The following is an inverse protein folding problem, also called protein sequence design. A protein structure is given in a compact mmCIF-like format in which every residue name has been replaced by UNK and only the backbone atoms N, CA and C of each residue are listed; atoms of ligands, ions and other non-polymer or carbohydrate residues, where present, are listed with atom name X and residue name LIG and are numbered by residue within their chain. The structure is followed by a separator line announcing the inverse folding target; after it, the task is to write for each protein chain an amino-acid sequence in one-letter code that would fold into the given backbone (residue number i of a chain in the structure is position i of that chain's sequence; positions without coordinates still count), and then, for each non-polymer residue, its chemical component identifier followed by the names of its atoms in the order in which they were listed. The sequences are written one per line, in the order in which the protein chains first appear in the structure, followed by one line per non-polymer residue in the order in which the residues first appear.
data_IF_837680577300
#
_entry.id   IF_837680577300
#
_cell.length_a   1.000
_cell.length_b   1.000
_cell.length_c   1.000
_cell.angle_alpha   90.00
_cell.angle_beta   90.00
_cell.angle_gamma   90.00
#
_symmetry.space_group_name_H-M   'P 1'
#
loop_
_entity.id
_entity.type
_entity.pdbx_description
1 polymer ?
#
# COMPACT_ATOMS: atom_id res chain seq x y z
N UNK A 1 2.39 -61.69 12.05
CA UNK A 1 3.59 -61.15 12.49
C UNK A 1 2.99 -59.81 12.18
N UNK A 2 3.20 -58.81 13.33
CA UNK A 2 2.25 -57.67 13.71
C UNK A 2 2.76 -56.56 13.27
N UNK A 3 1.99 -55.66 12.24
CA UNK A 3 2.45 -54.52 11.76
C UNK A 3 2.34 -52.93 13.15
N UNK A 4 3.64 -52.28 13.67
CA UNK A 4 3.74 -51.66 14.64
C UNK A 4 2.60 -50.33 14.26
N UNK A 5 1.59 -49.90 14.00
CA UNK A 5 1.19 -48.57 13.90
C UNK A 5 1.67 -47.64 14.86
N UNK A 6 2.18 -47.03 14.69
CA UNK A 6 3.04 -45.27 15.14
C UNK A 6 1.63 -44.55 15.37
N UNK A 7 0.92 -44.81 16.47
CA UNK A 7 0.13 -43.81 17.13
C UNK A 7 0.55 -42.07 16.88
N UNK A 8 0.47 -41.62 16.12
CA UNK A 8 0.22 -40.44 15.52
C UNK A 8 -0.74 -39.78 16.51
N UNK A 9 -1.05 -38.94 17.76
CA UNK A 9 -1.57 -38.57 18.66
C UNK A 9 -2.36 -37.01 17.42
N UNK A 10 -3.49 -37.19 17.30
CA UNK A 10 -3.57 -35.60 16.53
C UNK A 10 -3.68 -34.72 17.42
N UNK A 11 -3.26 -33.32 16.89
CA UNK A 11 -2.78 -31.90 17.31
C UNK A 11 -3.94 -31.19 18.01
N UNK A 12 -5.45 -32.01 17.94
CA UNK A 12 -6.39 -31.11 18.80
C UNK A 12 -6.80 -31.98 20.22
N UNK A 13 -6.14 -33.17 20.34
CA UNK A 13 -6.04 -33.59 21.53
C UNK A 13 -4.61 -33.24 22.58
N UNK A 14 -3.46 -32.42 21.66
CA UNK A 14 -2.75 -31.95 23.06
C UNK A 14 -3.50 -30.24 23.53
N UNK A 15 -3.39 -30.02 24.67
CA UNK A 15 -3.98 -28.69 24.88
C UNK A 15 -2.79 -27.31 24.50
N UNK A 16 -3.54 -26.85 23.76
CA UNK A 16 -3.24 -26.06 22.84
C UNK A 16 -3.45 -24.43 23.28
N UNK A 17 -3.58 -24.55 24.87
CA UNK A 17 -3.34 -23.18 25.25
C UNK A 17 -3.65 -23.34 27.07
N UNK A 18 -2.10 -23.73 27.85
CA UNK A 18 -2.22 -23.91 29.56
C UNK A 18 -2.49 -22.87 30.37
N UNK A 19 -3.46 -21.87 30.27
CA UNK A 19 -3.49 -20.75 31.29
C UNK A 19 -2.66 -20.81 32.35
N UNK A 20 -2.50 -21.73 32.91
CA UNK A 20 -1.65 -22.11 33.96
C UNK A 20 0.15 -21.93 33.72
N UNK A 21 0.80 -21.32 32.59
CA UNK A 21 2.16 -21.38 32.84
C UNK A 21 2.21 -19.57 32.40
N UNK A 22 1.20 -18.64 32.31
CA UNK A 22 0.94 -17.41 32.28
C UNK A 22 1.95 -17.00 33.97
N UNK A 23 2.97 -16.89 33.62
CA UNK A 23 3.79 -15.45 34.78
C UNK A 23 3.42 -14.22 34.73
N UNK A 24 2.53 -13.64 35.93
CA UNK A 24 2.39 -12.91 36.04
C UNK A 24 3.51 -11.83 36.38
N UNK A 25 3.34 -10.91 36.20
CA UNK A 25 4.43 -9.79 35.90
C UNK A 25 3.89 -8.63 37.05
N UNK A 26 4.64 -8.13 38.15
CA UNK A 26 3.63 -6.95 39.15
C UNK A 26 3.45 -5.68 38.83
N UNK A 27 2.17 -5.43 38.24
CA UNK A 27 1.72 -3.99 37.80
C UNK A 27 1.80 -3.37 39.23
N UNK A 28 2.52 -2.58 39.64
CA UNK A 28 2.45 -1.69 40.74
C UNK A 28 1.87 -0.34 41.01
N UNK A 29 0.23 -0.86 40.97
CA UNK A 29 -0.57 0.28 41.18
C UNK A 29 -1.14 0.22 42.85
N UNK A 30 -0.83 0.90 43.78
CA UNK A 30 -1.17 1.35 45.32
C UNK A 30 -2.47 2.53 45.48
N UNK A 31 -3.80 2.04 45.42
CA UNK A 31 -4.18 3.20 45.79
C UNK A 31 -4.07 3.81 47.43
N UNK A 32 -4.77 4.82 47.61
CA UNK A 32 -5.43 4.91 48.51
C UNK A 32 -5.39 6.35 49.39
N UNK A 33 -6.33 7.44 49.52
CA UNK A 33 -6.72 8.32 50.42
C UNK A 33 -6.93 8.63 51.58
N UNK A 34 -6.47 9.97 52.14
CA UNK A 34 -7.23 10.09 53.53
C UNK A 34 -6.34 11.63 53.86
N UNK A 35 -7.04 12.70 54.25
CA UNK A 35 -6.94 13.85 55.19
C UNK A 35 -7.67 13.68 56.62
N UNK A 36 -7.53 14.44 57.15
CA UNK A 36 -8.10 14.58 58.30
C UNK A 36 -7.65 15.83 58.95
N UNK A 37 -8.38 17.37 59.36
CA UNK A 37 -8.19 18.03 59.83
C UNK A 37 -8.00 17.91 61.59
N UNK A 38 -7.13 19.15 61.81
CA UNK A 38 -7.56 19.50 63.02
C UNK A 38 -6.37 20.62 63.44
N UNK A 39 -6.83 22.00 63.75
CA UNK A 39 -5.61 23.11 64.45
C UNK A 39 -6.11 22.71 66.03
N UNK A 40 -4.64 22.89 66.32
CA UNK A 40 -4.71 23.67 68.11
C UNK A 40 -4.23 24.74 68.13
N UNK A 41 -5.01 25.91 69.08
CA UNK A 41 -4.58 27.16 69.23
C UNK A 41 -3.29 28.07 69.68
N UNK A 42 -3.79 29.19 69.83
CA UNK A 42 -3.59 30.36 70.97
C UNK A 42 -1.93 30.85 70.88
N UNK A 43 -1.27 31.82 70.53
CA UNK A 43 -1.78 33.18 71.41
C UNK A 43 -0.97 34.08 70.92
N UNK A 44 -1.12 35.57 70.94
CA UNK A 44 -0.58 37.11 71.56
C UNK A 44 0.63 37.66 69.79
N UNK A 45 0.70 38.69 69.90
CA UNK A 45 -0.17 40.23 69.94
C UNK A 45 0.88 41.30 68.89
N UNK A 46 -0.07 42.28 69.27
CA UNK A 46 0.65 43.58 68.77
C UNK A 46 0.44 43.94 67.54
N UNK A 47 -0.17 45.33 67.08
CA UNK A 47 -0.76 47.00 68.04
C UNK A 47 -0.74 47.61 66.96
N UNK A 48 -2.11 48.36 66.64
CA UNK A 48 -2.29 49.54 66.40
C UNK A 48 -3.85 49.87 66.79
N UNK A 49 -4.15 51.10 67.30
CA UNK A 49 -5.07 51.68 67.93
C UNK A 49 -6.10 52.50 66.68
N UNK A 50 -7.29 52.08 67.46
CA UNK A 50 -8.56 52.91 65.88
C UNK A 50 -9.32 54.27 66.00
N UNK A 51 -10.47 54.16 65.64
CA UNK A 51 -10.74 55.27 65.90
C UNK A 51 -12.60 55.01 65.75
N UNK A 52 -13.22 54.63 66.88
CA UNK A 52 -14.30 53.60 67.29
C UNK A 52 -13.99 52.46 68.01
N UNK A 53 -14.74 51.39 68.78
CA UNK A 53 -14.24 50.38 69.49
C UNK A 53 -13.67 49.66 68.86
N UNK A 54 -11.93 49.66 69.11
CA UNK A 54 -10.55 48.69 68.52
C UNK A 54 -11.01 47.76 68.28
N UNK A 55 -11.26 47.18 67.50
CA UNK A 55 -11.40 45.67 66.52
C UNK A 55 -10.17 45.50 65.67
N UNK A 56 -9.31 45.04 65.97
CA UNK A 56 -8.21 44.94 64.89
C UNK A 56 -8.78 44.10 63.56
N UNK A 57 -7.80 44.82 62.68
CA UNK A 57 -8.12 44.41 61.27
C UNK A 57 -7.55 42.93 61.03
N UNK A 58 -7.68 41.79 61.05
CA UNK A 58 -7.07 40.63 60.71
C UNK A 58 -6.41 40.74 59.53
N UNK A 59 -5.04 40.54 60.51
CA UNK A 59 -3.38 40.67 59.13
C UNK A 59 -3.72 39.98 57.83
N UNK A 60 -4.06 40.44 56.66
CA UNK A 60 -3.29 39.57 55.47
C UNK A 60 -3.02 37.89 55.61
N UNK A 61 -3.80 37.34 55.45
CA UNK A 61 -3.49 36.16 55.75
C UNK A 61 -2.33 35.64 54.79
N UNK A 62 -1.40 35.22 55.94
CA UNK A 62 0.00 34.44 55.10
C UNK A 62 -0.55 33.58 54.21
N UNK A 63 -0.56 34.06 53.27
CA UNK A 63 -0.59 32.69 51.62
C UNK A 63 1.03 32.77 51.64
N UNK A 64 1.09 31.52 52.09
CA UNK A 64 2.38 31.11 51.43
C UNK A 64 2.72 31.18 50.43
N UNK A 65 4.48 32.01 49.54
CA UNK A 65 4.16 31.53 48.14
C UNK A 65 3.79 30.44 47.55
N UNK A 66 2.41 29.96 46.70
CA UNK A 66 1.64 28.96 46.23
C UNK A 66 3.14 27.85 45.54
N UNK A 67 3.45 26.86 46.48
CA UNK A 67 4.38 25.85 45.22
C UNK A 67 3.58 25.71 44.52
N UNK A 68 3.62 26.33 43.35
CA UNK A 68 3.13 26.04 42.37
C UNK A 68 3.03 24.31 41.65
N UNK A 69 1.58 24.24 41.69
CA UNK A 69 1.03 23.16 41.56
C UNK A 69 1.73 21.87 40.86
N UNK A 70 3.01 22.07 39.56
CA UNK A 70 3.97 21.80 39.26
C UNK A 70 5.20 22.10 39.34
N UNK A 71 5.45 20.57 39.91
CA UNK A 71 7.30 20.70 39.91
C UNK A 71 8.00 21.22 38.60
N UNK A 72 8.77 21.90 38.14
CA UNK A 72 9.13 22.65 37.05
C UNK A 72 9.94 21.49 36.36
N UNK A 73 9.10 21.11 35.65
CA UNK A 73 9.13 19.41 34.45
C UNK A 73 10.31 19.90 33.42
N UNK A 74 10.80 20.75 34.03
CA UNK A 74 12.37 21.54 33.06
C UNK A 74 13.96 21.15 33.41
N UNK A 75 13.64 20.45 34.83
CA UNK A 75 15.24 20.49 35.32
C UNK A 75 15.13 19.09 35.84
N UNK A 76 15.45 18.19 35.49
CA UNK A 76 15.80 16.67 35.56
C UNK A 76 16.72 16.59 34.58
N UNK A 77 18.13 16.79 35.42
CA UNK A 77 19.33 16.38 34.55
C UNK A 77 18.93 14.74 34.00
N UNK A 78 18.89 14.87 32.73
CA UNK A 78 18.36 13.79 32.12
C UNK A 78 20.14 12.41 32.24
N UNK A 79 21.09 13.40 32.40
CA UNK A 79 22.23 12.60 32.80
C UNK A 79 22.91 13.10 34.23
N UNK A 80 22.95 12.41 35.13
CA UNK A 80 24.44 12.67 36.27
C UNK A 80 25.76 12.95 35.78
N UNK A 81 26.23 14.12 34.85
CA UNK A 81 27.20 14.13 34.69
C UNK A 81 27.40 15.36 33.43
N UNK A 82 26.46 16.28 33.60
CA UNK A 82 26.52 17.56 32.50
C UNK A 82 26.49 16.79 31.46
N UNK A 83 25.93 18.30 30.59
CA UNK A 83 25.92 18.14 28.90
C UNK A 83 27.09 17.19 28.14
N UNK A 84 26.91 16.09 27.67
CA UNK A 84 27.79 15.20 26.85
C UNK A 84 29.01 16.46 26.17
N UNK A 85 30.20 16.46 26.01
CA UNK A 85 30.71 17.12 25.18
C UNK A 85 30.67 16.73 23.33
N UNK A 86 30.39 17.29 22.47
CA UNK A 86 30.30 16.82 21.24
C UNK A 86 31.39 15.62 20.54
N UNK A 87 32.74 15.79 21.42
CA UNK A 87 33.57 14.18 20.75
C UNK A 87 32.97 13.11 21.51
N UNK A 88 32.58 13.18 22.84
CA UNK A 88 32.01 12.12 23.57
C UNK A 88 30.46 11.46 23.05
N UNK A 89 29.74 12.34 22.31
CA UNK A 89 28.53 12.17 21.41
C UNK A 89 28.96 10.93 20.24
N UNK A 90 30.26 11.34 19.85
CA UNK A 90 30.68 10.86 19.16
C UNK A 90 31.58 9.69 18.65
N UNK A 91 31.97 9.68 20.26
CA UNK A 91 32.39 8.07 20.75
C UNK A 91 31.55 7.35 21.22
N UNK A 92 30.51 7.50 21.88
CA UNK A 92 29.45 6.74 21.94
C UNK A 92 28.36 6.16 20.54
N UNK A 93 28.05 7.22 19.71
CA UNK A 93 27.84 6.93 18.42
C UNK A 93 28.43 5.66 17.71
N UNK A 94 29.68 5.85 17.86
CA UNK A 94 30.98 4.61 17.24
C UNK A 94 31.00 3.27 18.37
N UNK A 95 30.45 3.06 19.51
CA UNK A 95 30.27 1.98 20.54
C UNK A 95 29.48 1.10 20.25
N UNK A 96 29.92 0.22 20.31
CA UNK A 96 29.42 -1.07 19.43
C UNK A 96 28.97 -1.86 20.61
N UNK A 97 27.47 -1.98 21.14
CA UNK A 97 27.20 -2.87 22.28
C UNK A 97 26.33 -4.04 21.54
N UNK A 98 26.38 -5.60 22.79
CA UNK A 98 25.13 -6.45 22.22
C UNK A 98 24.11 -5.55 22.00
N UNK A 99 23.06 -6.14 21.74
CA UNK A 99 21.52 -6.17 21.19
C UNK A 99 21.62 -4.40 20.69
N UNK A 100 22.22 -3.72 20.42
CA UNK A 100 22.11 -2.01 19.89
C UNK A 100 22.40 -2.26 18.56
N UNK A 101 21.42 -1.40 17.72
CA UNK A 101 21.90 -1.41 16.47
C UNK A 101 23.08 -1.11 15.51
N UNK A 102 23.67 -1.52 15.11
CA UNK A 102 24.76 -1.25 14.12
C UNK A 102 25.20 0.22 14.20
N UNK A 103 26.42 0.53 14.87
CA UNK A 103 26.72 2.20 14.64
C UNK A 103 26.85 2.76 13.28
N UNK A 104 26.97 3.79 13.10
CA UNK A 104 26.38 4.88 11.69
C UNK A 104 27.60 4.18 10.68
N UNK A 105 28.74 4.23 11.24
CA UNK A 105 29.79 3.65 10.38
C UNK A 105 29.90 2.50 10.14
N UNK A 106 28.60 1.76 9.84
CA UNK A 106 29.61 0.11 10.26
C UNK A 106 28.29 -0.02 8.61
N UNK A 107 28.94 -1.05 7.75
CA UNK A 107 28.50 -1.70 6.63
C UNK A 107 26.43 -2.30 6.76
N UNK A 108 26.75 -2.57 8.30
CA UNK A 108 25.60 -3.27 8.59
C UNK A 108 24.58 -1.82 8.73
N UNK A 109 24.82 -0.92 9.36
CA UNK A 109 23.73 0.00 9.54
C UNK A 109 23.21 0.53 7.94
N UNK A 110 24.63 1.17 7.42
CA UNK A 110 24.32 0.84 5.64
C UNK A 110 23.52 0.42 5.06
N UNK A 111 23.31 -1.12 5.67
CA UNK A 111 22.37 -2.30 4.73
C UNK A 111 21.11 -1.92 5.77
N UNK A 112 20.94 -1.91 6.65
CA UNK A 112 19.82 -2.04 7.34
C UNK A 112 19.30 -0.29 7.16
N UNK A 113 19.51 0.70 6.83
CA UNK A 113 18.49 2.20 6.78
C UNK A 113 18.74 2.38 5.67
N UNK A 114 19.47 1.68 4.90
CA UNK A 114 19.15 2.16 3.09
C UNK A 114 18.21 1.37 2.27
N UNK A 115 17.08 2.47 1.81
CA UNK A 115 15.74 2.23 1.64
C UNK A 115 15.86 1.42 -0.11
N UNK A 116 16.82 2.39 -0.56
CA UNK A 116 17.15 2.14 -2.11
C UNK A 116 17.61 0.20 -2.03
N UNK A 117 18.33 -0.27 -0.82
CA UNK A 117 18.70 -2.14 -1.05
C UNK A 117 17.40 -2.59 -0.85
N UNK A 118 16.63 -2.09 0.09
CA UNK A 118 15.41 -2.98 0.37
C UNK A 118 14.04 -3.21 -0.66
N UNK A 119 14.22 -1.47 -1.49
CA UNK A 119 13.52 -2.01 -2.98
C UNK A 119 13.89 -2.62 -3.58
N UNK A 120 14.97 -2.57 -3.79
CA UNK A 120 15.79 -3.57 -5.16
C UNK A 120 15.93 -4.94 -4.82
N UNK A 121 15.52 -5.27 -3.16
CA UNK A 121 15.65 -6.73 -3.18
C UNK A 121 13.89 -6.96 -3.11
N UNK A 122 13.25 -6.31 -2.52
CA UNK A 122 12.07 -6.76 -3.05
C UNK A 122 10.93 -6.43 -3.99
N UNK A 123 11.74 -5.50 -5.17
CA UNK A 123 10.99 -5.24 -5.94
C UNK A 123 11.84 -6.81 -6.97
N UNK A 124 13.44 -6.83 -6.77
CA UNK A 124 13.84 -7.58 -7.74
C UNK A 124 13.57 -9.53 -7.04
N UNK A 125 13.27 -9.27 -6.39
CA UNK A 125 12.75 -10.80 -5.84
C UNK A 125 10.90 -11.18 -6.52
N UNK A 126 10.48 -10.06 -6.22
CA UNK A 126 9.14 -10.38 -6.90
C UNK A 126 8.58 -10.31 -8.22
N UNK A 127 9.81 -9.29 -9.13
CA UNK A 127 10.12 -9.25 -10.69
C UNK A 127 11.00 -10.83 -10.71
N UNK A 128 11.68 -11.69 -10.01
CA UNK A 128 12.01 -12.51 -10.29
C UNK A 128 11.40 -13.53 -10.22
N UNK A 129 10.42 -13.76 -9.26
CA UNK A 129 9.19 -14.83 -9.26
C UNK A 129 8.37 -14.98 -9.99
N UNK A 130 8.21 -13.36 -10.22
CA UNK A 130 6.82 -13.19 -11.99
C UNK A 130 7.88 -13.91 -12.77
N UNK A 131 8.22 -13.35 -13.23
CA UNK A 131 9.19 -14.07 -14.14
C UNK A 131 9.49 -15.39 -14.42
N UNK A 132 9.58 -15.96 -13.43
CA UNK A 132 10.04 -17.45 -13.35
C UNK A 132 8.66 -18.13 -13.43
N UNK A 133 7.36 -17.75 -12.50
CA UNK A 133 6.31 -18.51 -12.48
C UNK A 133 5.66 -17.96 -14.24
N UNK A 134 5.85 -17.08 -14.69
CA UNK A 134 5.89 -17.17 -16.10
C UNK A 134 5.93 -17.97 -17.22
N UNK A 135 7.51 -17.87 -16.87
CA UNK A 135 8.19 -19.06 -17.91
C UNK A 135 7.54 -20.28 -17.71
N UNK A 136 7.44 -20.99 -16.56
CA UNK A 136 6.55 -22.11 -16.21
C UNK A 136 5.79 -22.53 -16.53
N UNK A 137 4.91 -20.79 -16.44
CA UNK A 137 3.10 -21.18 -16.99
C UNK A 137 3.38 -21.51 -19.00
N UNK A 138 4.01 -20.66 -19.09
CA UNK A 138 4.45 -20.47 -20.55
C UNK A 138 4.87 -22.31 -21.06
N UNK A 139 6.21 -22.77 -20.23
CA UNK A 139 6.11 -24.34 -20.50
C UNK A 139 5.16 -24.97 -20.75
N UNK A 140 4.32 -24.85 -19.81
CA UNK A 140 3.21 -25.81 -19.24
C UNK A 140 1.80 -25.75 -20.09
N UNK A 141 1.75 -24.21 -20.80
CA UNK A 141 0.44 -24.01 -21.60
C UNK A 141 0.74 -23.82 -23.00
N UNK A 142 1.54 -23.62 -23.41
CA UNK A 142 2.18 -22.80 -25.10
C UNK A 142 2.84 -24.07 -25.55
N UNK A 143 2.05 -24.57 -26.59
CA UNK A 143 2.34 -25.27 -27.73
C UNK A 143 4.13 -25.16 -28.33
N UNK A 144 4.06 -23.96 -28.24
CA UNK A 144 5.62 -23.38 -28.66
C UNK A 144 6.49 -23.61 -27.31
N UNK A 145 6.87 -24.16 -26.48
CA UNK A 145 7.73 -24.38 -25.45
C UNK A 145 9.10 -25.13 -25.97
N UNK A 146 8.53 -26.05 -26.58
CA UNK A 146 9.87 -26.58 -27.46
C UNK A 146 11.08 -25.42 -27.99
N UNK A 147 10.57 -24.45 -28.81
CA UNK A 147 11.26 -23.38 -29.75
C UNK A 147 11.84 -22.13 -28.84
N UNK A 148 11.91 -22.70 -27.96
CA UNK A 148 12.74 -21.65 -26.97
C UNK A 148 13.94 -21.95 -26.88
N UNK A 149 15.28 -21.00 -27.24
CA UNK A 149 16.53 -21.23 -26.73
C UNK A 149 17.00 -21.92 -25.64
N UNK A 150 17.56 -22.70 -25.75
CA UNK A 150 18.49 -23.44 -24.30
C UNK A 150 18.83 -22.50 -23.56
N UNK A 151 19.03 -22.42 -22.53
CA UNK A 151 19.67 -21.98 -20.90
C UNK A 151 21.03 -21.18 -21.54
N UNK A 152 21.63 -22.27 -22.30
CA UNK A 152 23.54 -21.86 -22.46
C UNK A 152 23.40 -20.96 -23.79
N UNK A 153 22.38 -20.73 -24.49
CA UNK A 153 22.17 -19.99 -25.71
C UNK A 153 22.16 -18.51 -25.29
N UNK A 154 21.21 -18.30 -23.70
CA UNK A 154 20.86 -16.98 -23.63
C UNK A 154 22.51 -15.92 -22.89
N UNK A 155 23.34 -16.77 -22.93
CA UNK A 155 25.03 -16.50 -21.89
C UNK A 155 25.92 -16.39 -23.11
N UNK A 156 25.60 -16.80 -24.15
CA UNK A 156 26.40 -16.93 -25.31
C UNK A 156 26.27 -16.18 -26.65
N UNK A 157 25.07 -16.54 -26.71
CA UNK A 157 23.91 -15.35 -27.75
C UNK A 157 22.70 -14.34 -27.43
N UNK A 158 23.61 -13.85 -26.73
CA UNK A 158 22.21 -12.77 -25.92
C UNK A 158 21.07 -12.23 -26.57
N UNK A 159 21.58 -11.55 -27.61
CA UNK A 159 20.64 -10.85 -28.85
C UNK A 159 19.83 -11.74 -29.88
N UNK A 160 20.50 -12.57 -29.97
CA UNK A 160 19.39 -13.52 -31.01
C UNK A 160 18.70 -14.36 -30.09
N UNK A 161 19.00 -15.08 -28.91
CA UNK A 161 18.23 -15.52 -27.88
C UNK A 161 17.10 -14.49 -27.72
N UNK A 162 17.14 -13.09 -27.36
CA UNK A 162 16.29 -12.51 -26.96
C UNK A 162 15.27 -12.63 -28.38
N UNK A 163 15.59 -12.22 -29.46
CA UNK A 163 15.07 -12.23 -31.26
C UNK A 163 14.27 -13.43 -30.77
N UNK A 164 14.51 -14.54 -31.00
CA UNK A 164 13.65 -15.81 -30.93
C UNK A 164 12.40 -16.05 -29.88
N UNK A 165 13.30 -15.44 -28.50
CA UNK A 165 12.03 -15.69 -27.31
C UNK A 165 10.67 -14.49 -27.52
N UNK A 166 11.36 -13.18 -28.56
CA UNK A 166 9.94 -12.37 -29.29
C UNK A 166 9.27 -13.09 -30.32
N UNK A 167 9.75 -13.76 -30.83
CA UNK A 167 9.01 -14.08 -32.16
C UNK A 167 8.15 -15.06 -31.62
N UNK A 168 8.50 -16.04 -30.80
CA UNK A 168 8.16 -17.59 -30.07
C UNK A 168 6.62 -16.52 -29.31
N UNK A 169 6.57 -15.26 -28.51
CA UNK A 169 6.20 -14.94 -28.00
C UNK A 169 5.14 -14.25 -28.63
N UNK A 170 5.07 -13.53 -29.70
CA UNK A 170 3.99 -13.58 -30.99
C UNK A 170 3.47 -14.51 -31.67
N UNK A 171 4.01 -15.67 -31.48
CA UNK A 171 3.85 -16.77 -32.05
C UNK A 171 2.20 -16.84 -31.33
N UNK A 172 2.87 -17.41 -30.16
CA UNK A 172 2.02 -17.82 -28.58
C UNK A 172 1.01 -16.69 -28.68
N UNK A 173 0.87 -15.18 -29.17
CA UNK A 173 -0.26 -14.29 -28.84
C UNK A 173 -1.26 -14.59 -29.93
N UNK A 174 -0.53 -14.81 -31.12
CA UNK A 174 -1.28 -15.48 -32.41
C UNK A 174 -1.82 -16.15 -32.46
N UNK A 175 -1.36 -17.82 -32.23
CA UNK A 175 -2.46 -18.83 -31.49
C UNK A 175 -3.37 -18.31 -30.44
N UNK A 176 -3.39 -17.81 -29.83
CA UNK A 176 -4.22 -17.70 -28.60
C UNK A 176 -5.66 -16.55 -29.45
N UNK A 177 -4.92 -15.51 -30.14
CA UNK A 177 -5.77 -14.94 -30.83
C UNK A 177 -6.67 -15.77 -31.78
N UNK A 178 -6.05 -16.47 -32.23
CA UNK A 178 -6.75 -17.16 -33.59
C UNK A 178 -7.84 -18.15 -33.20
N UNK A 179 -7.72 -18.90 -31.56
CA UNK A 179 -8.47 -19.49 -30.50
C UNK A 179 -9.55 -18.91 -30.43
N UNK A 180 -9.57 -17.67 -29.48
CA UNK A 180 -10.22 -16.62 -29.13
C UNK A 180 -11.41 -16.32 -30.42
N UNK A 181 -10.74 -15.65 -31.56
CA UNK A 181 -11.59 -15.57 -32.71
C UNK A 181 -12.29 -16.47 -33.27
N UNK A 182 -11.88 -17.87 -33.53
CA UNK A 182 -12.51 -19.30 -33.85
C UNK A 182 -13.81 -18.79 -32.73
N UNK A 183 -13.56 -19.09 -31.44
CA UNK A 183 -14.85 -19.54 -30.44
C UNK A 183 -15.83 -17.96 -30.84
N UNK A 184 -15.62 -16.98 -30.77
CA UNK A 184 -16.35 -16.13 -31.07
C UNK A 184 -17.12 -16.19 -32.66
N UNK A 185 -16.66 -16.27 -33.62
CA UNK A 185 -16.79 -16.71 -35.02
C UNK A 185 -18.04 -17.79 -34.76
N UNK A 186 -17.96 -18.72 -34.26
CA UNK A 186 -18.69 -19.62 -33.61
C UNK A 186 -20.34 -19.05 -32.99
N UNK A 187 -20.02 -17.93 -32.03
CA UNK A 187 -20.71 -17.54 -31.40
C UNK A 187 -21.95 -16.93 -32.58
N UNK A 188 -21.13 -15.98 -33.17
CA UNK A 188 -21.95 -15.00 -34.34
C UNK A 188 -22.19 -15.72 -35.24
N UNK A 189 -22.07 -16.93 -35.74
CA UNK A 189 -23.03 -17.99 -37.07
C UNK A 189 -24.26 -18.22 -36.39
N UNK A 190 -24.00 -18.54 -34.51
CA UNK A 190 -25.21 -19.65 -34.16
C UNK A 190 -25.82 -18.73 -33.70
N UNK A 191 -25.71 -17.17 -33.29
CA UNK A 191 -27.00 -16.06 -33.43
C UNK A 191 -26.88 -15.79 -34.66
N UNK A 192 -26.45 -15.67 -35.71
CA UNK A 192 -26.95 -15.38 -37.24
C UNK A 192 -28.29 -16.74 -37.73
N UNK A 193 -27.55 -17.75 -37.19
CA UNK A 193 -28.56 -19.31 -37.52
C UNK A 193 -29.96 -18.84 -37.07
N UNK A 194 -29.51 -18.12 -35.31
CA UNK A 194 -30.96 -18.11 -35.04
C UNK A 194 -31.96 -16.91 -35.34
N UNK A 195 -31.07 -16.09 -35.85
CA UNK A 195 -31.50 -14.68 -36.17
C UNK A 195 -32.49 -15.32 -37.42
N UNK A 196 -31.86 -16.09 -38.62
CA UNK A 196 -32.12 -16.18 -39.81
C UNK A 196 -33.35 -17.45 -39.88
N UNK A 197 -33.67 -18.47 -38.77
CA UNK A 197 -34.42 -19.30 -38.41
C UNK A 197 -35.78 -18.53 -37.75
N UNK A 198 -35.93 -17.29 -37.09
CA UNK A 198 -36.70 -16.64 -37.00
C UNK A 198 -37.57 -15.67 -37.72
N UNK A 199 -36.39 -15.05 -38.69
CA UNK A 199 -36.83 -14.61 -39.96
C UNK A 199 -38.02 -15.69 -40.72
N UNK A 200 -37.10 -16.60 -41.23
CA UNK A 200 -37.86 -17.63 -41.98
C UNK A 200 -39.68 -17.93 -41.16
N UNK A 201 -39.68 -18.31 -40.14
CA UNK A 201 -40.66 -18.50 -39.15
C UNK A 201 -41.52 -17.18 -39.16
N UNK A 202 -41.31 -16.09 -39.17
CA UNK A 202 -41.71 -15.23 -38.72
C UNK A 202 -42.26 -14.61 -37.24
N UNK A 203 -41.27 -14.54 -36.57
CA UNK A 203 -40.80 -14.96 -35.18
C UNK A 203 -40.60 -13.29 -35.05
N UNK A 204 -40.71 -12.34 -33.93
CA UNK A 204 -39.86 -11.19 -33.84
C UNK A 204 -38.63 -11.30 -33.40
N UNK A 205 -38.13 -10.15 -33.95
CA UNK A 205 -36.51 -10.39 -33.58
C UNK A 205 -36.37 -10.09 -32.15
N UNK A 206 -35.15 -10.61 -31.38
CA UNK A 206 -34.56 -11.32 -30.24
C UNK A 206 -34.54 -9.25 -29.81
N UNK A 207 -35.15 -8.91 -28.97
CA UNK A 207 -34.80 -7.76 -28.33
C UNK A 207 -33.97 -8.40 -27.08
N UNK A 208 -32.85 -7.30 -27.18
CA UNK A 208 -31.59 -7.66 -25.88
C UNK A 208 -32.14 -7.67 -24.87
N UNK A 209 -31.41 -7.80 -24.05
CA UNK A 209 -31.85 -7.78 -21.95
C UNK A 209 -31.76 -5.61 -22.42
N UNK A 210 -33.50 -5.72 -21.46
CA UNK A 210 -33.75 -4.61 -21.08
C UNK A 210 -34.38 -3.95 -22.65
N UNK A 211 -34.99 -4.88 -23.55
CA UNK A 211 -36.28 -3.92 -24.61
C UNK A 211 -35.27 -3.32 -25.61
N UNK A 212 -33.92 -3.24 -25.96
CA UNK A 212 -33.20 -2.51 -26.83
C UNK A 212 -33.08 -3.41 -28.09
N UNK A 213 -33.04 -3.09 -29.42
CA UNK A 213 -32.68 -3.75 -30.57
C UNK A 213 -31.29 -4.22 -30.19
N UNK A 214 -30.96 -5.41 -30.24
CA UNK A 214 -29.62 -6.04 -30.53
C UNK A 214 -29.20 -5.73 -31.63
N UNK A 215 -27.48 -4.78 -32.07
CA UNK A 215 -27.21 -4.59 -32.96
C UNK A 215 -27.00 -5.56 -34.16
N UNK A 216 -27.51 -5.36 -35.24
CA UNK A 216 -27.90 -6.21 -36.34
C UNK A 216 -26.47 -6.39 -36.89
N UNK A 217 -25.83 -7.44 -36.40
CA UNK A 217 -24.59 -7.85 -37.43
C UNK A 217 -24.87 -7.82 -38.97
N UNK A 218 -24.21 -6.97 -39.55
CA UNK A 218 -24.67 -7.09 -41.10
C UNK A 218 -23.70 -7.72 -42.18
N UNK A 219 -24.22 -9.00 -42.08
CA UNK A 219 -23.57 -9.58 -43.20
C UNK A 219 -23.59 -8.82 -44.80
N UNK A 220 -22.64 -8.90 -45.15
CA UNK A 220 -22.24 -8.52 -46.54
C UNK A 220 -22.95 -9.33 -47.66
N UNK A 221 -24.32 -9.19 -47.95
CA UNK A 221 -25.18 -9.79 -48.75
C UNK A 221 -26.44 -10.04 -48.57
N UNK A 222 -26.97 -8.67 -47.99
CA UNK A 222 -28.81 -8.20 -48.72
C UNK A 222 -28.74 -6.80 -48.70
N UNK A 223 -28.86 -6.62 -50.28
CA UNK A 223 -29.00 -5.40 -51.12
C UNK A 223 -30.64 -5.24 -50.70
N UNK A 224 -30.65 -3.92 -49.18
CA UNK A 224 -31.91 -3.69 -49.50
C UNK A 224 -31.79 -1.88 -49.05
N UNK A 225 -32.10 -1.01 -49.67
CA UNK A 225 -31.48 0.64 -49.30
C UNK A 225 -32.56 1.15 -48.37
N UNK A 226 -31.87 1.79 -47.54
CA UNK A 226 -32.84 2.95 -47.05
C UNK A 226 -31.28 3.65 -46.56
N UNK A 227 -30.96 4.83 -46.37
CA UNK A 227 -29.99 5.91 -46.53
C UNK A 227 -29.73 6.13 -44.97
N UNK A 228 -28.15 7.09 -44.70
CA UNK A 228 -27.59 8.57 -44.04
C UNK A 228 -27.52 7.67 -42.70
N UNK A 229 -25.73 7.52 -42.48
CA UNK A 229 -25.11 8.18 -42.16
C UNK A 229 -24.00 7.22 -41.42
N UNK A 230 -22.70 7.76 -41.86
CA UNK A 230 -21.17 7.36 -41.13
C UNK A 230 -20.97 8.30 -40.38
N UNK A 231 -20.51 8.34 -39.30
CA UNK A 231 -19.36 7.51 -39.73
C UNK A 231 -18.66 6.75 -38.26
N UNK A 232 -17.62 5.36 -38.36
CA UNK A 232 -16.64 4.59 -37.90
C UNK A 232 -16.39 5.20 -36.65
N UNK A 233 -16.85 4.77 -35.43
CA UNK A 233 -16.29 4.51 -34.28
C UNK A 233 -16.92 3.99 -33.14
N UNK A 234 -16.85 2.69 -33.09
CA UNK A 234 -17.00 1.50 -32.24
C UNK A 234 -16.86 0.05 -32.18
N UNK A 235 -15.65 -0.35 -32.38
CA UNK A 235 -14.89 -1.42 -32.68
C UNK A 235 -13.60 -1.64 -31.71
N UNK A 236 -13.90 -0.97 -30.37
CA UNK A 236 -13.19 -1.15 -29.25
C UNK A 236 -13.58 -0.74 -28.26
N UNK A 237 -14.66 -1.68 -27.57
CA UNK A 237 -15.61 -1.49 -26.65
C UNK A 237 -15.72 -2.84 -25.90
N UNK A 238 -15.20 -3.77 -26.24
CA UNK A 238 -15.47 -4.90 -25.49
C UNK A 238 -14.16 -6.16 -25.10
N UNK A 239 -12.74 -4.82 -24.46
CA UNK A 239 -12.40 -6.30 -23.98
C UNK A 239 -11.02 -5.06 -23.28
N UNK A 240 -11.36 -5.44 -21.68
CA UNK A 240 -10.53 -4.34 -20.69
C UNK A 240 -11.31 -4.54 -18.97
N UNK A 241 -11.92 -5.36 -18.81
CA UNK A 241 -12.78 -5.79 -17.63
C UNK A 241 -12.20 -7.11 -17.29
N UNK A 242 -10.99 -6.83 -16.78
CA UNK A 242 -10.64 -7.91 -15.80
C UNK A 242 -9.20 -7.34 -15.73
N UNK A 243 -8.40 -6.42 -16.15
CA UNK A 243 -7.08 -5.96 -15.35
C UNK A 243 -7.45 -4.46 -14.35
N UNK A 244 -8.32 -3.96 -14.32
CA UNK A 244 -8.82 -2.66 -13.46
C UNK A 244 -9.39 -3.07 -12.22
N UNK A 245 -9.64 -4.06 -11.71
CA UNK A 245 -10.12 -4.11 -10.09
C UNK A 245 -9.44 -3.52 -9.30
N UNK A 246 -7.88 -3.71 -9.38
CA UNK A 246 -7.40 -2.96 -8.57
C UNK A 246 -7.02 -1.53 -8.49
N UNK A 247 -7.24 -1.07 -9.22
CA UNK A 247 -6.82 0.68 -9.36
C UNK A 247 -8.31 1.77 -8.96
N UNK A 248 -9.47 1.43 -8.81
CA UNK A 248 -10.13 1.67 -9.54
C UNK A 248 -10.91 2.15 -7.70
N UNK A 249 -10.21 1.92 -6.74
CA UNK A 249 -9.96 2.68 -5.12
C UNK A 249 -9.84 4.15 -4.44
N UNK A 250 -8.65 4.49 -6.10
CA UNK A 250 -7.57 5.19 -5.39
C UNK A 250 -8.36 7.08 -6.13
N UNK A 251 -9.34 6.82 -7.04
CA UNK A 251 -9.90 7.81 -7.87
C UNK A 251 -10.77 8.44 -7.80
N UNK A 252 -11.35 8.61 -6.09
CA UNK A 252 -12.21 9.16 -6.04
C UNK A 252 -12.25 10.56 -4.87
N UNK A 253 -11.10 11.33 -4.99
CA UNK A 253 -10.57 12.34 -4.06
C UNK A 253 -9.53 13.26 -5.07
N UNK A 254 -10.05 13.82 -5.62
CA UNK A 254 -9.54 15.76 -5.70
C UNK A 254 -10.65 15.83 -7.43
N UNK A 255 -11.53 16.67 -7.32
CA UNK A 255 -12.17 17.57 -7.90
C UNK A 255 -11.46 19.16 -8.39
N UNK A 256 -10.24 19.05 -8.69
CA UNK A 256 -9.59 20.19 -8.54
C UNK A 256 -10.21 21.19 -9.83
N UNK A 257 -9.96 22.49 -10.17
CA UNK A 257 -10.55 22.91 -10.93
C UNK A 257 -9.71 23.01 -12.44
N UNK A 258 -11.24 22.95 -13.40
CA UNK A 258 -10.93 22.48 -15.18
C UNK A 258 -9.17 23.34 -15.24
N UNK A 259 -8.59 22.19 -16.07
CA UNK A 259 -7.65 22.59 -17.04
C UNK A 259 -7.81 23.39 -17.91
N UNK A 260 -7.21 24.94 -17.56
CA UNK A 260 -7.31 25.85 -18.81
C UNK A 260 -5.99 25.22 -20.24
N UNK A 261 -6.12 25.12 -21.14
CA UNK A 261 -4.93 24.52 -22.24
C UNK A 261 -4.27 26.13 -21.77
N UNK A 262 -2.80 26.04 -21.00
CA UNK A 262 -1.47 26.49 -21.02
C UNK A 262 -1.12 27.20 -22.70
N UNK A 263 -1.05 28.05 -22.81
CA UNK A 263 0.03 28.48 -24.03
C UNK A 263 1.22 28.38 -23.92
N UNK A 264 1.92 28.86 -25.36
CA UNK A 264 3.27 27.59 -25.55
C UNK A 264 3.92 28.10 -24.75
N UNK A 265 3.53 29.42 -24.71
CA UNK A 265 4.92 30.50 -23.76
C UNK A 265 4.71 30.12 -22.19
N UNK A 266 3.73 29.62 -21.84
CA UNK A 266 3.98 29.25 -20.16
C UNK A 266 4.08 28.18 -20.08
N UNK A 267 4.14 26.66 -20.83
CA UNK A 267 4.50 25.64 -20.92
C UNK A 267 6.48 25.93 -21.05
N UNK A 268 6.52 26.49 -21.85
CA UNK A 268 7.85 26.90 -21.69
C UNK A 268 8.55 27.35 -20.93
N UNK A 269 8.16 28.19 -20.24
CA UNK A 269 8.56 28.67 -18.50
C UNK A 269 8.51 27.55 -17.39
N UNK A 270 7.78 26.53 -18.02
CA UNK A 270 7.29 25.38 -16.44
C UNK A 270 8.16 24.28 -17.13
N UNK A 271 8.90 24.08 -18.02
CA UNK A 271 10.04 23.45 -18.99
C UNK A 271 11.51 23.92 -18.39
N UNK A 272 11.09 25.58 -18.58
CA UNK A 272 12.56 25.57 -17.67
C UNK A 272 12.95 26.16 -16.48
N UNK A 273 11.83 26.21 -15.65
CA UNK A 273 11.76 26.06 -14.25
C UNK A 273 12.10 24.73 -14.29
N UNK A 274 11.89 23.80 -14.41
CA UNK A 274 12.14 22.16 -14.41
C UNK A 274 13.31 21.70 -14.79
N UNK A 275 13.67 22.80 -15.40
CA UNK A 275 15.39 22.49 -16.04
C UNK A 275 16.44 23.11 -14.97
N UNK A 276 15.96 24.26 -14.43
CA UNK A 276 16.57 24.72 -13.55
C UNK A 276 16.75 24.12 -12.50
N UNK A 277 15.25 23.65 -11.96
CA UNK A 277 15.66 23.07 -10.71
C UNK A 277 16.19 21.64 -10.58
N UNK A 278 16.16 20.82 -11.64
CA UNK A 278 16.65 19.85 -11.91
C UNK A 278 17.89 19.52 -12.40
N UNK A 279 19.13 20.95 -12.36
CA UNK A 279 20.43 21.64 -13.10
C UNK A 279 20.53 22.02 -11.52
N UNK A 280 19.94 22.20 -10.15
CA UNK A 280 20.27 22.17 -9.31
C UNK A 280 20.88 23.72 -8.81
N UNK A 281 20.37 24.74 -9.80
CA UNK A 281 20.27 26.26 -9.89
C UNK A 281 19.80 26.42 -8.43
N UNK A 282 19.97 26.84 -7.58
CA UNK A 282 19.52 27.45 -6.73
C UNK A 282 20.85 28.14 -5.54
#
# INVERSE_FOLDING_TARGET
MASSATASIPRFLLPQSGLIWRRAAPSSAGSSASAPHRIFLRLASSNSKPTGPRVLAKPERFNPPSHGARLPKKTIPRHYGGDISAAEVTAQAAREYPGMAPPKNTIAHWFLHNRWIHVIITVGTLSGLAIFTFVLNFQHTSPFADMLPPAEDYLRHPISSVRMLVEVLQLHEAHKTARINEKRRRNVEDVAKRAAYRKAHGLPDEMGLFDRPMAKIRMDGDGDGDGGDKPAAVAEAVEGQQTEAVVAVAETANKGPEARRLTEEERQAVVEKAKGKLLGII
#
